data_IF_880046558433
#
_entry.id   IF_880046558433
#
_cell.length_a   1.000
_cell.length_b   1.000
_cell.length_c   1.000
_cell.angle_alpha   90.00
_cell.angle_beta   90.00
_cell.angle_gamma   90.00
#
_symmetry.space_group_name_H-M   'P 1'
#
loop_
_entity.id
_entity.type
_entity.pdbx_description
1 polymer ?
#
# COMPACT_ATOMS: atom_id res chain seq x y z
N UNK A 1 5.91 2.14 9.90
CA UNK A 1 6.18 1.82 11.51
C UNK A 1 7.13 2.56 12.62
N UNK A 2 7.14 3.08 13.63
CA UNK A 2 7.99 4.06 14.22
C UNK A 2 8.29 3.44 15.29
N UNK A 3 7.08 3.50 16.53
CA UNK A 3 7.08 3.52 17.85
C UNK A 3 5.66 2.82 18.56
N UNK A 4 5.58 2.06 19.58
CA UNK A 4 4.31 1.92 19.85
C UNK A 4 4.89 1.79 21.58
N UNK A 5 3.20 2.17 22.44
CA UNK A 5 3.45 2.48 23.94
C UNK A 5 4.08 0.72 23.88
N UNK A 6 3.93 0.56 25.18
CA UNK A 6 4.09 -0.96 25.99
C UNK A 6 2.87 -1.86 25.91
N UNK A 7 1.68 -1.66 25.95
CA UNK A 7 0.39 -2.56 26.09
C UNK A 7 0.08 -2.55 24.73
N UNK A 8 0.90 -2.23 23.73
CA UNK A 8 0.59 -2.61 21.88
C UNK A 8 0.96 -3.70 21.63
N UNK A 9 0.19 -4.89 21.42
CA UNK A 9 1.09 -5.86 20.42
C UNK A 9 0.78 -5.61 19.03
N UNK A 10 1.95 -6.11 18.28
CA UNK A 10 2.22 -5.94 17.09
C UNK A 10 2.64 -7.31 16.12
N UNK A 11 1.84 -7.75 15.39
CA UNK A 11 1.81 -8.81 14.27
C UNK A 11 2.07 -8.46 13.52
N UNK A 12 3.06 -9.60 12.42
CA UNK A 12 3.33 -9.52 10.87
C UNK A 12 2.08 -10.57 10.17
N UNK A 13 1.14 -10.00 9.71
CA UNK A 13 0.23 -10.86 8.83
C UNK A 13 0.84 -10.93 7.43
N UNK A 14 1.12 -12.25 6.98
CA UNK A 14 1.27 -12.27 5.61
C UNK A 14 0.14 -12.40 4.63
N UNK A 15 0.00 -11.73 3.56
CA UNK A 15 -1.77 -11.89 2.73
C UNK A 15 -0.69 -13.27 2.01
N UNK A 16 -1.29 -14.07 1.78
CA UNK A 16 -0.48 -15.34 0.78
C UNK A 16 -1.77 -15.65 -0.63
N UNK A 17 -2.82 -14.32 -0.59
CA UNK A 17 -3.72 -14.68 -1.31
C UNK A 17 -3.20 -13.49 -2.47
N UNK A 18 -2.40 -13.00 -2.96
CA UNK A 18 -1.77 -12.29 -3.58
C UNK A 18 -0.58 -13.10 -4.36
N UNK A 19 -0.77 -13.88 -5.37
CA UNK A 19 -0.29 -14.89 -5.86
C UNK A 19 1.52 -14.86 -5.71
N UNK A 20 2.23 -16.04 -5.40
CA UNK A 20 3.69 -16.02 -5.09
C UNK A 20 4.32 -15.31 -6.22
N UNK A 21 3.87 -15.40 -7.49
CA UNK A 21 4.41 -14.55 -8.61
C UNK A 21 4.49 -12.98 -8.72
N UNK A 22 3.87 -12.59 -7.94
CA UNK A 22 3.89 -10.91 -7.96
C UNK A 22 5.08 -10.65 -7.24
N UNK A 23 6.02 -11.80 -6.21
CA UNK A 23 6.73 -11.04 -5.07
C UNK A 23 7.98 -11.94 -5.13
N UNK A 24 7.78 -12.67 -6.96
CA UNK A 24 9.30 -13.44 -7.05
C UNK A 24 9.59 -14.52 -5.94
N UNK A 25 8.39 -15.48 -5.63
CA UNK A 25 8.25 -16.25 -4.75
C UNK A 25 8.94 -15.89 -3.27
N UNK A 26 9.49 -14.68 -2.69
CA UNK A 26 9.86 -13.95 -1.37
C UNK A 26 8.26 -13.81 -0.48
N UNK A 27 7.42 -14.34 -0.62
CA UNK A 27 6.29 -14.72 0.46
C UNK A 27 4.72 -13.74 1.11
N UNK A 28 4.88 -12.86 -0.14
CA UNK A 28 3.59 -11.73 -0.40
C UNK A 28 3.64 -10.73 0.48
N UNK A 29 2.62 -10.17 0.25
CA UNK A 29 2.07 -8.64 1.03
C UNK A 29 2.32 -8.81 2.51
N UNK A 30 3.09 -8.14 3.52
CA UNK A 30 3.08 -8.37 4.50
C UNK A 30 2.70 -7.06 5.14
N UNK A 31 1.83 -7.09 6.12
CA UNK A 31 0.83 -6.27 6.65
C UNK A 31 1.47 -6.36 8.70
N UNK A 32 1.34 -5.17 8.98
CA UNK A 32 1.38 -5.05 10.34
C UNK A 32 0.07 -4.67 10.75
N UNK A 33 -0.39 -5.68 11.56
CA UNK A 33 -1.65 -5.71 12.74
C UNK A 33 -1.21 -5.26 14.06
N UNK A 34 -2.24 -4.29 14.77
CA UNK A 34 -1.68 -3.59 15.81
C UNK A 34 -2.86 -4.24 16.69
N UNK A 35 -2.97 -4.39 17.73
CA UNK A 35 -3.49 -4.14 18.83
C UNK A 35 -3.69 -4.64 20.20
N UNK A 36 -4.48 -4.26 21.35
CA UNK A 36 -4.52 -3.84 22.68
C UNK A 36 -4.62 -2.36 23.10
N UNK A 37 -4.26 -1.68 24.22
CA UNK A 37 -4.53 -0.19 24.84
C UNK A 37 -3.09 0.44 24.86
N UNK A 38 -3.38 1.38 23.57
CA UNK A 38 -1.94 2.29 23.67
C UNK A 38 -1.87 3.27 22.33
N UNK A 39 -1.37 3.47 22.45
CA UNK A 39 -0.63 4.50 21.05
C UNK A 39 0.42 4.08 19.78
N UNK A 40 0.42 4.20 18.56
CA UNK A 40 1.11 3.57 17.68
C UNK A 40 1.35 4.73 16.69
N UNK A 41 3.09 5.12 16.71
CA UNK A 41 3.82 6.05 16.13
C UNK A 41 4.15 5.52 14.59
N UNK A 42 3.55 6.13 13.52
CA UNK A 42 3.81 5.88 12.41
C UNK A 42 4.54 7.03 11.65
N UNK A 43 5.24 7.00 10.37
CA UNK A 43 6.15 7.73 9.48
C UNK A 43 5.16 7.28 8.17
N UNK A 44 5.02 8.63 6.92
CA UNK A 44 4.83 8.72 5.37
C UNK A 44 5.59 9.74 5.15
N UNK A 45 5.65 9.09 3.84
CA UNK A 45 6.48 10.89 3.00
C UNK A 45 5.53 11.85 2.75
N UNK A 46 5.78 12.69 3.16
CA UNK A 46 5.09 14.17 2.98
C UNK A 46 3.75 13.78 3.98
N UNK A 47 2.74 14.58 3.72
CA UNK A 47 1.69 15.07 4.61
C UNK A 47 1.02 13.61 4.67
N UNK A 48 0.49 13.37 6.01
CA UNK A 48 -0.74 12.76 6.27
C UNK A 48 -1.42 13.12 6.56
N UNK A 49 -3.26 12.64 5.71
CA UNK A 49 -3.94 12.65 5.33
C UNK A 49 -5.21 11.07 6.38
N UNK A 50 -5.65 11.93 6.69
CA UNK A 50 -7.19 10.57 7.22
C UNK A 50 -8.33 11.24 6.03
N UNK A 51 -8.35 10.00 5.73
CA UNK A 51 -9.95 9.73 5.03
C UNK A 51 -10.94 8.66 5.54
N UNK A 52 -11.96 9.20 5.30
CA UNK A 52 -12.97 8.21 6.06
C UNK A 52 -13.58 7.23 4.95
N UNK A 53 -13.82 6.30 5.02
CA UNK A 53 -14.20 5.02 4.53
C UNK A 53 -15.93 4.86 4.99
N UNK A 54 -16.61 5.20 4.00
CA UNK A 54 -17.99 4.70 4.36
C UNK A 54 -19.01 3.91 3.63
N UNK A 55 -19.59 2.53 4.20
CA UNK A 55 -20.53 1.95 3.15
C UNK A 55 -21.48 2.55 1.96
N UNK A 56 -21.64 3.80 1.72
CA UNK A 56 -21.75 4.90 0.76
C UNK A 56 -21.24 4.49 -0.27
N UNK A 57 -19.82 4.54 -0.23
CA UNK A 57 -19.10 4.93 -1.07
C UNK A 57 -18.41 3.58 -1.78
N UNK A 58 -19.11 2.89 -1.18
CA UNK A 58 -18.99 1.57 -1.80
C UNK A 58 -17.21 1.19 -1.96
N UNK A 59 -16.94 0.82 -2.97
CA UNK A 59 -15.05 0.30 -2.94
C UNK A 59 -14.80 1.71 -3.19
N UNK A 60 -13.46 1.74 -2.60
CA UNK A 60 -12.53 3.17 -2.25
C UNK A 60 -11.27 2.31 -2.96
N UNK A 61 -10.90 2.74 -4.03
CA UNK A 61 -9.41 2.28 -4.65
C UNK A 61 -8.21 3.54 -4.24
N UNK A 62 -7.04 3.02 -3.64
CA UNK A 62 -5.77 3.70 -3.09
C UNK A 62 -4.46 2.90 -3.54
N UNK A 63 -3.88 4.06 -4.17
CA UNK A 63 -2.57 3.21 -4.20
C UNK A 63 -2.03 2.60 -3.20
N UNK A 64 -1.33 1.40 -2.83
CA UNK A 64 -0.71 1.05 -2.01
C UNK A 64 0.78 2.06 -1.61
N UNK A 65 1.43 2.50 -2.36
CA UNK A 65 2.30 3.44 -2.45
C UNK A 65 2.19 4.65 -1.35
N UNK A 66 1.15 5.11 -1.24
CA UNK A 66 0.30 6.25 -0.60
C UNK A 66 -0.53 5.72 0.57
N UNK A 67 -0.71 4.76 1.01
CA UNK A 67 -1.50 4.11 2.25
C UNK A 67 -0.63 3.74 3.40
N UNK A 68 -0.44 4.15 4.96
CA UNK A 68 0.13 4.60 5.63
C UNK A 68 -0.13 3.55 6.84
N UNK A 69 -1.54 3.40 6.80
CA UNK A 69 -2.20 2.48 7.89
C UNK A 69 -4.22 2.89 7.50
N UNK A 70 -4.48 1.94 8.32
CA UNK A 70 -6.04 1.95 7.99
C UNK A 70 -6.77 0.72 9.41
N UNK A 71 -7.53 1.30 9.66
CA UNK A 71 -8.71 0.97 10.56
C UNK A 71 -9.19 -1.08 10.69
N UNK A 72 -8.92 -1.05 11.54
CA UNK A 72 -8.99 -3.28 11.39
C UNK A 72 -10.56 -3.58 11.65
N UNK A 73 -11.49 -2.59 11.07
CA UNK A 73 -12.63 -2.52 11.21
C UNK A 73 -12.99 -2.98 9.06
N UNK A 74 -11.92 -2.12 8.73
CA UNK A 74 -12.22 -2.54 7.47
C UNK A 74 -11.94 -3.29 6.75
N UNK A 75 -12.41 -4.01 5.99
CA UNK A 75 -12.40 -4.79 4.70
C UNK A 75 -11.44 -4.63 3.92
N UNK A 76 -10.42 -5.03 3.36
CA UNK A 76 -9.57 -4.55 1.87
C UNK A 76 -9.01 -5.83 0.91
N UNK A 77 -8.71 -5.37 0.25
CA UNK A 77 -8.07 -6.66 -0.99
C UNK A 77 -6.75 -5.86 -1.85
N UNK A 78 -6.12 -6.68 -1.90
CA UNK A 78 -5.09 -5.89 -2.61
C UNK A 78 -5.16 -6.42 -4.21
N UNK A 79 -4.95 -5.56 -4.83
CA UNK A 79 -5.35 -5.87 -6.45
C UNK A 79 -3.84 -4.75 -7.16
N UNK A 80 -4.15 -5.09 -8.58
CA UNK A 80 -3.71 -4.36 -9.47
C UNK A 80 -4.67 -3.37 -9.96
N UNK A 81 -4.47 -2.12 -10.71
CA UNK A 81 -5.32 -1.58 -10.97
C UNK A 81 -6.18 -1.65 -12.23
N UNK A 82 -7.39 -1.88 -12.50
CA UNK A 82 -7.67 -2.60 -14.06
C UNK A 82 -8.15 -1.34 -14.97
N UNK A 83 -6.88 -1.91 -15.78
CA UNK A 83 -6.69 -1.56 -17.20
C UNK A 83 -6.98 -2.62 -18.04
N UNK A 84 -7.70 -3.28 -18.80
CA UNK A 84 -7.44 -3.82 -19.83
C UNK A 84 -7.61 -4.81 -20.02
N UNK A 85 -8.80 -5.52 -20.47
CA UNK A 85 -9.32 -7.21 -21.17
C UNK A 85 -8.04 -7.93 -21.36
N UNK A 86 -6.96 -8.23 -20.45
CA UNK A 86 -6.02 -9.21 -19.90
C UNK A 86 -6.31 -10.30 -18.68
N UNK A 87 -5.89 -11.46 -19.29
CA UNK A 87 -5.85 -12.42 -18.01
C UNK A 87 -5.37 -11.80 -17.05
N UNK A 88 -5.51 -12.33 -15.15
CA UNK A 88 -5.20 -11.67 -14.39
C UNK A 88 -3.26 -11.83 -13.78
N UNK A 89 -3.10 -12.82 -14.51
CA UNK A 89 -1.57 -12.79 -14.25
C UNK A 89 -0.71 -12.62 -15.06
N UNK A 90 -1.11 -12.18 -16.85
CA UNK A 90 -0.44 -11.19 -17.58
C UNK A 90 -0.37 -9.34 -17.48
N UNK A 91 -1.86 -9.36 -16.55
CA UNK A 91 -1.62 -7.80 -16.20
C UNK A 91 -1.14 -7.26 -15.01
N UNK A 92 -0.44 -8.39 -13.93
CA UNK A 92 -0.12 -8.36 -12.76
C UNK A 92 1.69 -8.08 -13.11
N UNK A 93 2.41 -8.71 -14.31
CA UNK A 93 3.36 -8.92 -14.68
C UNK A 93 3.63 -7.01 -15.27
N UNK A 94 2.18 -6.65 -16.63
CA UNK A 94 2.44 -5.49 -16.84
C UNK A 94 2.48 -4.19 -15.62
N UNK A 95 1.57 -4.44 -15.03
CA UNK A 95 1.77 -3.57 -14.04
C UNK A 95 2.61 -2.81 -13.42
N UNK A 96 3.28 -4.44 -12.83
CA UNK A 96 4.88 -3.98 -12.23
C UNK A 96 5.75 -3.62 -13.19
N UNK A 97 5.82 -4.11 -14.11
CA UNK A 97 6.60 -3.02 -15.31
C UNK A 97 6.54 -2.11 -16.09
N UNK A 98 5.38 -1.67 -16.02
CA UNK A 98 4.69 -0.34 -15.86
C UNK A 98 4.54 0.60 -15.44
N UNK A 99 5.09 0.56 -14.10
CA UNK A 99 5.25 1.28 -12.81
C UNK A 99 3.79 1.30 -12.53
N UNK A 100 3.11 1.13 -12.66
CA UNK A 100 1.40 0.88 -12.08
C UNK A 100 1.57 0.34 -11.39
N UNK A 101 2.11 0.58 -9.63
CA UNK A 101 2.21 -0.24 -8.36
C UNK A 101 0.74 -1.04 -8.23
N UNK A 102 0.74 -1.75 -6.81
CA UNK A 102 -0.31 -2.42 -6.06
C UNK A 102 -1.59 -1.03 -5.75
N UNK A 103 -2.63 -1.87 -5.96
CA UNK A 103 -3.82 -0.96 -5.37
C UNK A 103 -4.37 -1.60 -3.82
N UNK A 104 -4.76 -0.67 -3.18
CA UNK A 104 -5.86 -1.47 -2.35
C UNK A 104 -6.94 -0.92 -2.43
N UNK A 105 -8.06 -1.70 -2.01
CA UNK A 105 -9.39 -1.64 -2.21
C UNK A 105 -10.30 -1.81 -0.88
N UNK A 106 -10.54 -1.04 -0.24
CA UNK A 106 -11.03 -0.75 1.06
C UNK A 106 -12.29 -0.55 0.92
N UNK A 107 -13.46 -1.69 1.45
CA UNK A 107 -14.89 -1.40 1.80
C UNK A 107 -15.33 -1.57 3.38
N UNK A 108 -16.27 -1.14 3.91
CA UNK A 108 -17.06 -0.90 5.24
C UNK A 108 -16.65 0.70 5.89
N UNK A 109 -16.85 0.90 6.94
CA UNK A 109 -16.38 2.15 7.98
C UNK A 109 -15.39 2.11 8.46
N UNK A 110 -14.71 2.82 8.44
CA UNK A 110 -13.55 2.82 9.30
C UNK A 110 -12.63 4.14 8.70
N UNK A 111 -11.40 4.59 9.02
CA UNK A 111 -10.33 5.57 8.27
C UNK A 111 -9.06 4.72 7.71
N UNK A 112 -8.26 5.48 6.78
CA UNK A 112 -7.28 5.30 6.07
C UNK A 112 -6.81 6.64 6.17
N UNK A 113 -5.24 6.24 6.86
CA UNK A 113 -4.48 7.29 6.77
C UNK A 113 -3.38 6.95 5.53
N UNK A 114 -3.33 8.46 4.90
CA UNK A 114 -2.28 8.19 3.38
C UNK A 114 -1.25 9.16 3.76
N UNK A 115 -0.42 8.87 3.04
CA UNK A 115 0.71 9.90 2.38
C UNK A 115 0.65 10.73 1.34
N UNK A 116 1.03 11.88 1.08
CA UNK A 116 0.63 12.94 -0.11
C UNK A 116 1.98 12.69 -1.01
N UNK A 117 3.02 12.03 -0.56
CA UNK A 117 3.93 11.39 -1.43
C UNK A 117 4.34 9.39 -1.68
N UNK A 118 4.34 9.28 -2.91
CA UNK A 118 4.73 8.20 -3.00
C UNK A 118 6.62 7.92 -2.88
N UNK A 119 7.04 7.17 -2.04
CA UNK A 119 8.10 7.46 -1.82
C UNK A 119 9.33 6.70 -3.08
N UNK A 120 8.67 5.32 -3.20
CA UNK A 120 8.96 4.66 -4.76
C UNK A 120 9.15 5.59 -5.95
N UNK A 121 8.33 6.18 -6.04
CA UNK A 121 7.84 6.88 -7.31
C UNK A 121 8.92 7.95 -7.27
N UNK A 122 9.20 8.89 -6.07
CA UNK A 122 9.97 9.81 -5.85
C UNK A 122 11.47 9.59 -5.77
N UNK A 123 11.93 8.03 -5.37
CA UNK A 123 13.06 7.32 -5.75
C UNK A 123 13.35 7.19 -7.35
N UNK A 124 12.53 6.67 -8.21
CA UNK A 124 12.55 6.32 -8.95
C UNK A 124 12.81 7.69 -10.35
N UNK A 125 12.10 9.00 -9.73
CA UNK A 125 11.91 10.19 -10.56
C UNK A 125 13.58 10.67 -10.01
N UNK A 126 14.35 10.57 -8.69
CA UNK A 126 15.22 10.98 -8.39
C UNK A 126 16.62 10.53 -9.36
N UNK A 127 15.97 9.85 -9.45
CA UNK A 127 17.46 8.42 -9.97
C UNK A 127 17.13 8.84 -11.69
N UNK A 128 16.26 8.82 -12.33
CA UNK A 128 16.50 9.68 -13.65
C UNK A 128 16.95 10.94 -13.78
N UNK A 129 16.52 11.85 -12.66
CA UNK A 129 16.79 13.01 -12.59
C UNK A 129 18.64 13.14 -12.60
N UNK A 130 19.15 12.30 -11.87
CA UNK A 130 20.49 12.87 -11.27
C UNK A 130 21.26 11.51 -12.65
N UNK A 131 20.94 10.54 -13.56
CA UNK A 131 21.04 9.88 -14.36
C UNK A 131 21.53 10.28 -15.19
N UNK A 132 20.79 11.58 -15.81
CA UNK A 132 20.99 12.27 -16.90
C UNK A 132 22.25 13.25 -17.18
N UNK A 133 22.18 13.25 -15.99
CA UNK A 133 23.91 14.76 -15.59
C UNK A 133 24.81 13.66 -16.13
N UNK A 134 25.30 12.74 -16.42
CA UNK A 134 26.58 11.75 -16.74
C UNK A 134 26.54 11.32 -18.04
N UNK A 135 25.49 12.08 -18.87
CA UNK A 135 25.89 12.35 -20.52
C UNK A 135 26.59 13.39 -21.29
N UNK A 136 27.67 13.78 -20.66
CA UNK A 136 28.69 14.32 -21.73
C UNK A 136 30.54 13.44 -21.94
#
# INVERSE_FOLDING_TARGET
>A
FVAATEHTMIKAKVQSNIGGALFGGTGGFVVMETSGQGKVCISGSGTLLELDITPEQGEVTIDNGHVAAWDASLNYNIGIPSSGSGGFVGNIVNSLTSGEGLVIKFRGHGKVIVCSRNRASYLQWLSTALGRGNSN
#
